data_IF_935962674456
#
_entry.id   IF_935962674456
#
_cell.length_a   1.000
_cell.length_b   1.000
_cell.length_c   1.000
_cell.angle_alpha   90.00
_cell.angle_beta   90.00
_cell.angle_gamma   90.00
#
_symmetry.space_group_name_H-M   'P 1'
#
loop_
_entity.id
_entity.type
_entity.pdbx_description
1 polymer ?
#
# COMPACT_ATOMS: atom_id res chain seq x y z
N UNK A 1 30.63 -26.73 62.32
CA UNK A 1 31.13 -26.46 60.82
C UNK A 1 30.11 -26.23 59.76
N UNK A 2 29.61 -24.71 59.85
CA UNK A 2 28.31 -24.60 58.69
C UNK A 2 29.13 -23.92 57.77
N UNK A 3 29.32 -24.72 56.56
CA UNK A 3 29.82 -24.19 55.31
C UNK A 3 28.71 -23.06 54.46
N UNK A 4 29.17 -22.25 54.44
CA UNK A 4 28.73 -20.79 53.52
C UNK A 4 28.67 -21.20 51.98
N UNK A 5 27.42 -21.73 51.41
CA UNK A 5 27.66 -21.87 50.02
C UNK A 5 27.18 -20.41 49.75
N UNK A 6 28.38 -19.71 48.75
CA UNK A 6 28.66 -18.65 47.88
C UNK A 6 28.02 -19.02 46.84
N UNK A 7 26.29 -18.29 45.97
CA UNK A 7 25.92 -18.10 45.33
C UNK A 7 26.42 -17.62 44.44
N UNK A 8 27.08 -17.72 43.34
CA UNK A 8 27.74 -16.80 42.25
C UNK A 8 26.59 -15.91 41.65
N UNK A 9 26.24 -14.98 42.00
CA UNK A 9 25.35 -13.80 41.06
C UNK A 9 25.98 -13.55 39.86
N UNK A 10 25.50 -14.36 38.74
CA UNK A 10 25.74 -14.38 37.26
C UNK A 10 24.98 -13.36 37.19
N UNK A 11 25.77 -11.95 36.59
CA UNK A 11 25.31 -11.06 36.54
C UNK A 11 25.16 -11.21 34.94
N UNK A 12 23.62 -11.71 34.57
CA UNK A 12 23.27 -11.77 32.87
C UNK A 12 23.53 -10.16 32.88
N UNK A 13 24.16 -10.33 31.92
CA UNK A 13 24.38 -8.60 31.06
C UNK A 13 22.83 -8.43 30.52
N UNK A 14 22.04 -7.90 30.68
CA UNK A 14 20.55 -7.30 30.44
C UNK A 14 21.06 -6.84 28.94
N UNK A 15 21.17 -7.49 28.06
CA UNK A 15 21.11 -7.22 26.50
C UNK A 15 20.02 -6.09 26.20
N UNK A 16 19.89 -4.87 26.24
CA UNK A 16 18.77 -4.07 26.50
C UNK A 16 19.25 -4.09 24.37
N UNK A 17 18.71 -4.65 24.14
CA UNK A 17 18.34 -4.53 22.60
C UNK A 17 18.21 -3.18 22.67
N UNK A 18 18.70 -2.21 22.16
CA UNK A 18 18.08 -0.52 22.39
C UNK A 18 17.43 -1.25 20.86
N UNK A 19 15.92 -1.47 20.47
CA UNK A 19 14.89 -1.18 19.03
C UNK A 19 15.48 0.68 19.44
N UNK A 20 16.27 0.93 18.25
CA UNK A 20 16.22 2.10 17.34
C UNK A 20 15.28 1.52 16.55
N UNK A 21 14.57 2.46 16.72
CA UNK A 21 12.84 2.90 15.78
C UNK A 21 13.29 3.06 14.46
N UNK A 22 12.94 2.08 13.46
CA UNK A 22 13.27 2.30 12.19
C UNK A 22 12.69 3.11 11.75
N UNK A 23 12.53 4.49 11.47
CA UNK A 23 12.36 6.17 10.82
C UNK A 23 12.49 5.88 10.08
N UNK A 24 11.50 6.00 8.67
CA UNK A 24 11.71 6.74 7.39
C UNK A 24 12.22 8.04 7.17
N UNK A 25 13.09 8.03 6.36
CA UNK A 25 14.21 8.90 6.45
C UNK A 25 13.33 9.96 5.81
N UNK A 26 12.58 9.60 5.00
CA UNK A 26 11.56 10.64 4.31
C UNK A 26 10.08 10.43 4.73
N UNK A 27 9.15 11.13 4.85
CA UNK A 27 7.62 11.29 5.36
C UNK A 27 7.21 11.63 4.12
N UNK A 28 5.90 11.20 3.13
CA UNK A 28 5.45 11.62 2.05
C UNK A 28 4.14 11.73 2.44
N UNK A 29 3.07 12.67 2.19
CA UNK A 29 1.72 12.46 2.35
C UNK A 29 1.06 13.63 1.20
N UNK A 30 0.14 13.35 0.86
CA UNK A 30 -0.88 12.30 0.83
C UNK A 30 0.29 10.79 0.30
N UNK A 31 -0.82 9.34 0.73
CA UNK A 31 0.10 8.24 0.34
C UNK A 31 0.06 7.63 -1.29
N UNK A 32 -1.60 8.45 -1.87
CA UNK A 32 -1.64 8.59 -3.10
C UNK A 32 -2.42 9.80 -3.29
N UNK A 33 -2.26 10.25 -5.34
CA UNK A 33 -2.46 10.99 -6.01
C UNK A 33 -3.77 10.71 -6.61
N UNK A 34 -4.42 11.93 -6.75
CA UNK A 34 -5.93 11.67 -7.40
C UNK A 34 -5.83 13.16 -8.36
N UNK A 35 -5.79 12.70 -9.69
CA UNK A 35 -5.71 14.20 -10.45
C UNK A 35 -7.10 13.63 -11.69
N UNK A 36 -7.30 14.91 -11.20
CA UNK A 36 -8.57 14.73 -12.34
C UNK A 36 -8.64 15.68 -13.36
N UNK A 37 -8.98 15.49 -14.93
CA UNK A 37 -8.93 16.35 -15.90
C UNK A 37 -8.89 17.80 -15.87
N UNK A 38 -10.13 18.48 -14.90
CA UNK A 38 -10.31 19.90 -14.77
C UNK A 38 -9.23 20.64 -14.08
N UNK A 39 -8.73 19.59 -13.01
CA UNK A 39 -7.66 20.47 -12.40
C UNK A 39 -6.07 20.09 -13.26
N UNK A 40 -5.70 19.11 -13.91
CA UNK A 40 -5.14 18.69 -14.50
C UNK A 40 -3.51 18.66 -13.21
N UNK A 41 -4.01 18.52 -12.36
CA UNK A 41 -2.41 18.90 -11.12
C UNK A 41 -3.01 18.09 -9.58
N UNK A 42 -2.09 17.47 -9.55
CA UNK A 42 -2.33 17.15 -7.73
C UNK A 42 -0.46 17.43 -7.09
N UNK A 43 -0.80 17.39 -5.37
CA UNK A 43 0.67 17.44 -4.99
C UNK A 43 0.77 16.85 -3.77
N UNK A 44 2.00 16.60 -3.59
CA UNK A 44 2.53 15.62 -2.09
C UNK A 44 3.78 16.27 -1.37
N UNK A 45 3.63 16.71 0.29
CA UNK A 45 4.39 17.22 0.82
C UNK A 45 5.63 16.09 0.96
N UNK A 46 7.18 16.28 1.03
CA UNK A 46 7.85 15.08 1.37
C UNK A 46 8.68 15.65 2.31
N UNK A 47 9.04 15.14 3.53
CA UNK A 47 9.45 15.89 4.83
C UNK A 47 10.86 14.83 4.76
N UNK A 48 11.71 15.60 5.00
CA UNK A 48 12.89 14.70 5.73
C UNK A 48 13.11 14.83 7.19
N UNK A 49 12.32 13.81 7.47
CA UNK A 49 12.47 12.84 9.50
C UNK A 49 13.76 12.40 9.64
N UNK A 50 14.81 12.54 9.12
CA UNK A 50 16.25 11.90 9.57
C UNK A 50 16.86 13.51 9.94
N UNK A 51 18.00 12.87 10.74
CA UNK A 51 18.91 14.01 11.13
C UNK A 51 20.18 13.79 10.19
N UNK A 52 19.81 13.92 9.07
CA UNK A 52 21.38 14.10 7.50
C UNK A 52 20.64 14.55 6.70
N UNK A 53 20.81 15.53 5.79
CA UNK A 53 20.38 15.78 4.74
C UNK A 53 20.26 14.66 3.82
N UNK A 54 18.60 14.73 2.92
CA UNK A 54 18.56 13.45 2.14
C UNK A 54 18.25 14.40 0.81
N UNK A 55 19.34 13.58 -0.66
CA UNK A 55 18.89 13.74 -1.68
C UNK A 55 17.67 12.63 -1.97
N UNK A 56 16.47 13.61 -2.89
CA UNK A 56 15.56 12.97 -3.62
C UNK A 56 15.28 12.92 -4.91
N UNK A 57 14.98 12.12 -5.62
CA UNK A 57 14.93 11.70 -7.02
C UNK A 57 13.75 11.39 -7.08
N UNK A 58 12.99 11.63 -8.10
CA UNK A 58 11.18 11.33 -8.36
C UNK A 58 11.47 10.83 -10.14
N UNK A 59 11.14 9.60 -9.66
CA UNK A 59 10.44 8.96 -11.11
C UNK A 59 9.21 8.67 -11.43
N UNK A 60 8.71 8.51 -12.82
CA UNK A 60 7.29 7.58 -12.59
C UNK A 60 8.15 6.37 -13.77
N UNK A 61 6.72 5.20 -13.22
CA UNK A 61 6.78 3.86 -13.71
C UNK A 61 5.19 3.54 -13.80
N UNK A 62 4.48 2.69 -14.83
CA UNK A 62 3.64 2.46 -15.19
C UNK A 62 3.87 0.70 -13.71
N UNK A 63 2.26 0.92 -13.34
CA UNK A 63 2.22 -0.56 -12.11
C UNK A 63 1.16 -0.78 -11.81
N UNK A 64 1.15 -1.96 -11.39
CA UNK A 64 -0.16 -2.01 -10.44
C UNK A 64 -0.21 -3.32 -9.61
N UNK A 65 -0.70 -3.30 -8.55
CA UNK A 65 -0.68 -4.06 -7.45
C UNK A 65 -1.38 -5.84 -8.31
N UNK A 66 -1.23 -6.85 -8.40
CA UNK A 66 -1.76 -7.59 -9.28
C UNK A 66 -1.97 -9.38 -7.65
N UNK A 67 -2.85 -10.31 -7.79
CA UNK A 67 -2.84 -11.21 -6.71
C UNK A 67 -2.39 -12.44 -7.87
N UNK A 68 -1.98 -13.76 -6.74
CA UNK A 68 -2.06 -14.93 -7.16
C UNK A 68 -3.63 -15.68 -7.05
N UNK A 69 -3.35 -16.51 -6.96
CA UNK A 69 -5.01 -17.68 -6.58
C UNK A 69 -4.94 -17.88 -5.48
N UNK A 70 -3.85 -17.60 -4.21
CA UNK A 70 -4.17 -17.37 -2.55
C UNK A 70 -4.41 -15.76 -2.19
N UNK A 71 -4.30 -14.93 -3.22
CA UNK A 71 -4.48 -13.59 -2.79
C UNK A 71 -3.70 -13.05 -2.31
N UNK A 72 -2.62 -13.41 -2.55
CA UNK A 72 -1.05 -12.46 -1.96
C UNK A 72 -0.56 -12.02 -3.04
N UNK A 73 -0.44 -10.77 -2.47
CA UNK A 73 -0.43 -9.62 -3.68
C UNK A 73 1.12 -9.23 -4.05
N UNK A 74 1.61 -8.84 -4.97
CA UNK A 74 2.95 -7.94 -5.57
C UNK A 74 2.72 -6.98 -6.47
N UNK A 75 3.53 -6.10 -6.85
CA UNK A 75 3.51 -5.56 -8.01
C UNK A 75 3.93 -5.95 -9.53
N UNK A 76 2.67 -5.86 -10.60
CA UNK A 76 3.55 -5.80 -12.13
C UNK A 76 3.91 -4.56 -12.17
N UNK A 77 4.66 -4.48 -12.51
CA UNK A 77 5.50 -2.90 -13.53
C UNK A 77 5.73 -3.44 -15.15
N UNK A 78 5.95 -5.00 -15.65
CA UNK A 78 6.39 -5.30 -16.96
C UNK A 78 5.26 -5.70 -17.47
N UNK A 79 4.20 -5.11 -17.94
CA UNK A 79 3.04 -5.43 -18.66
C UNK A 79 2.89 -4.49 -19.69
N UNK A 80 3.56 -4.52 -20.55
CA UNK A 80 3.69 -3.89 -21.87
C UNK A 80 1.89 -3.78 -22.77
N UNK A 81 1.41 -4.28 -22.64
CA UNK A 81 -0.15 -4.30 -22.91
C UNK A 81 -1.03 -3.70 -22.28
N UNK A 82 -1.13 -3.72 -20.50
CA UNK A 82 -1.49 -2.95 -20.06
C UNK A 82 -0.85 -1.53 -20.02
N UNK A 83 0.03 -1.13 -19.88
CA UNK A 83 0.63 0.03 -20.05
C UNK A 83 0.53 1.00 -21.30
N UNK A 84 0.42 -0.14 -22.74
CA UNK A 84 0.06 0.71 -23.89
C UNK A 84 -1.60 1.32 -23.28
N UNK A 85 -2.68 0.63 -22.83
CA UNK A 85 -4.14 1.02 -22.57
C UNK A 85 -3.72 1.86 -21.13
N UNK A 86 -3.63 1.70 -19.83
CA UNK A 86 -3.71 2.48 -19.06
C UNK A 86 -3.05 3.32 -18.47
N UNK A 87 -1.52 3.26 -18.79
CA UNK A 87 -0.49 4.07 -18.25
C UNK A 87 -0.81 5.59 -18.40
N UNK A 88 -0.15 6.52 -17.42
CA UNK A 88 -0.34 7.99 -17.81
C UNK A 88 1.05 8.87 -17.79
N UNK A 89 2.22 7.53 -17.23
CA UNK A 89 3.33 7.74 -16.59
C UNK A 89 4.01 8.99 -17.93
N UNK A 90 4.10 8.78 -19.24
CA UNK A 90 4.80 9.67 -20.05
C UNK A 90 4.00 10.77 -20.15
N UNK A 91 3.22 11.43 -19.81
CA UNK A 91 2.01 12.48 -19.40
C UNK A 91 1.93 12.99 -18.45
N UNK A 92 2.96 12.48 -17.19
CA UNK A 92 3.35 13.49 -16.33
C UNK A 92 4.00 13.70 -15.88
N UNK A 93 3.90 14.84 -15.53
CA UNK A 93 5.44 16.26 -15.44
C UNK A 93 5.54 16.87 -13.70
N UNK A 94 6.73 16.18 -13.00
CA UNK A 94 7.25 16.82 -11.74
C UNK A 94 8.09 17.67 -11.35
N UNK A 95 6.90 18.21 -11.17
CA UNK A 95 8.46 19.31 -10.29
C UNK A 95 8.17 19.52 -8.54
N UNK A 96 9.72 19.50 -8.35
CA UNK A 96 10.65 19.14 -8.75
C UNK A 96 11.30 18.37 -9.34
N UNK A 97 11.84 17.46 -9.51
CA UNK A 97 12.12 16.19 -10.26
C UNK A 97 13.22 15.80 -9.22
N UNK A 98 13.96 16.76 -8.78
CA UNK A 98 15.44 16.26 -7.96
C UNK A 98 15.64 17.32 -6.19
N UNK A 99 15.81 17.34 -5.56
CA UNK A 99 16.05 17.78 -4.63
C UNK A 99 17.01 17.42 -3.61
N UNK A 100 17.45 18.48 -2.63
CA UNK A 100 18.36 18.14 -1.17
C UNK A 100 17.39 18.72 -0.49
N UNK A 101 17.20 17.84 0.84
CA UNK A 101 15.95 18.33 1.84
C UNK A 101 17.14 18.08 3.44
N UNK A 102 17.41 19.42 4.07
CA UNK A 102 18.26 19.49 5.06
C UNK A 102 17.02 18.55 6.07
N UNK A 103 17.63 18.09 7.32
CA UNK A 103 16.94 17.40 8.65
C UNK A 103 15.49 18.81 8.55
N UNK A 104 14.50 17.92 8.78
CA UNK A 104 13.31 18.55 9.54
C UNK A 104 12.51 19.71 8.11
N UNK A 105 13.09 19.73 6.99
CA UNK A 105 12.89 20.42 6.03
C UNK A 105 11.73 19.68 5.63
N UNK A 106 10.85 20.29 4.58
CA UNK A 106 9.58 20.10 3.90
C UNK A 106 9.49 20.43 2.53
N UNK A 107 9.42 19.78 1.68
CA UNK A 107 9.08 20.54 0.06
C UNK A 107 7.72 19.78 -0.15
N UNK A 108 7.15 20.66 -1.35
CA UNK A 108 5.91 20.08 -1.97
C UNK A 108 6.52 20.34 -3.55
N UNK A 109 6.17 18.72 -3.93
CA UNK A 109 6.34 17.76 -5.22
C UNK A 109 4.58 18.24 -6.08
N UNK A 110 4.88 19.07 -7.07
CA UNK A 110 3.83 18.76 -8.11
C UNK A 110 3.94 18.18 -9.05
N UNK A 111 2.72 17.37 -9.22
CA UNK A 111 2.42 16.63 -10.32
C UNK A 111 1.44 16.85 -11.33
N UNK A 112 1.74 17.48 -12.36
CA UNK A 112 0.90 17.98 -13.49
C UNK A 112 0.75 16.94 -14.65
N UNK A 113 -0.78 16.65 -15.14
CA UNK A 113 -0.79 15.55 -16.09
C UNK A 113 -1.45 16.50 -17.53
N UNK A 114 -0.75 15.98 -18.50
CA UNK A 114 -0.70 16.57 -19.93
C UNK A 114 -1.78 16.01 -20.27
N UNK A 115 -3.12 16.86 -20.80
CA UNK A 115 -4.83 16.12 -21.68
C UNK A 115 -3.97 15.00 -22.99
N UNK A 116 -4.47 14.12 -22.39
CA UNK A 116 -4.93 13.02 -23.55
C UNK A 116 -5.97 13.01 -23.86
N UNK A 117 -6.24 13.67 -25.13
CA UNK A 117 -7.40 14.63 -25.89
C UNK A 117 -7.77 12.94 -26.50
N UNK A 118 -7.02 12.25 -26.83
CA UNK A 118 -7.41 10.66 -28.14
C UNK A 118 -7.93 9.41 -27.11
N UNK A 119 -7.90 9.95 -25.57
CA UNK A 119 -8.12 8.70 -24.76
C UNK A 119 -9.63 8.49 -24.68
N UNK A 120 -10.00 7.63 -25.09
CA UNK A 120 -11.16 7.56 -24.01
C UNK A 120 -11.52 7.60 -22.62
N UNK A 121 -12.64 7.90 -22.26
CA UNK A 121 -13.29 8.11 -20.89
C UNK A 121 -12.88 7.23 -19.92
N UNK A 122 -12.44 7.10 -18.18
CA UNK A 122 -12.05 6.31 -17.52
C UNK A 122 -10.48 6.70 -16.41
N UNK A 123 -9.87 5.80 -15.72
CA UNK A 123 -8.97 5.97 -15.14
C UNK A 123 -7.72 5.30 -15.08
N UNK A 124 -6.51 6.43 -16.00
CA UNK A 124 -5.54 6.13 -16.09
C UNK A 124 -4.60 5.71 -14.61
N UNK A 125 -3.62 4.77 -14.62
CA UNK A 125 -2.30 5.38 -13.61
C UNK A 125 -0.82 5.32 -13.51
N UNK A 126 -0.32 5.71 -12.77
CA UNK A 126 1.09 5.70 -12.57
C UNK A 126 1.26 5.32 -11.56
N UNK A 127 2.94 4.71 -11.02
CA UNK A 127 3.83 5.17 -10.01
C UNK A 127 4.64 6.27 -9.79
N UNK A 128 4.80 6.60 -8.93
CA UNK A 128 5.18 7.91 -8.43
C UNK A 128 6.74 7.27 -7.44
N UNK A 129 7.34 7.22 -7.78
CA UNK A 129 9.04 6.82 -7.26
C UNK A 129 9.49 7.45 -6.77
N UNK A 130 9.52 7.97 -5.37
CA UNK A 130 10.45 8.41 -4.47
C UNK A 130 11.48 8.12 -3.92
N UNK A 131 12.52 8.39 -4.70
CA UNK A 131 13.94 7.44 -4.21
C UNK A 131 14.56 8.76 -3.07
N UNK A 132 14.99 7.90 -1.50
CA UNK A 132 15.68 8.81 -0.89
C UNK A 132 16.91 8.19 -0.65
N UNK A 133 18.35 9.08 -0.37
CA UNK A 133 19.29 8.76 -0.28
C UNK A 133 20.28 9.70 0.58
N UNK A 134 20.57 9.16 1.93
CA UNK A 134 21.66 10.40 2.65
C UNK A 134 22.33 10.91 1.64
N UNK A 135 22.71 12.61 1.81
CA UNK A 135 23.86 13.14 1.52
C UNK A 135 25.05 12.42 1.90
N UNK A 136 25.90 11.73 0.85
CA UNK A 136 27.37 11.22 1.32
C UNK A 136 28.41 12.94 1.29
N UNK A 137 29.65 13.41 2.45
CA UNK A 137 30.34 13.69 2.34
C UNK A 137 30.96 13.59 1.08
N UNK A 138 31.25 14.14 -0.02
CA UNK A 138 32.12 13.92 -0.98
C UNK A 138 33.78 12.96 -0.37
N UNK A 139 34.05 12.04 -1.61
CA UNK A 139 35.03 10.76 -0.78
C UNK A 139 36.66 11.78 -0.71
N UNK A 140 36.69 12.67 -1.30
CA UNK A 140 37.97 13.50 -1.17
C UNK A 140 38.00 14.04 0.32
N UNK A 141 37.11 14.27 1.05
CA UNK A 141 36.97 14.72 2.25
C UNK A 141 37.66 13.73 3.43
N UNK A 142 37.38 11.97 2.80
CA UNK A 142 37.82 11.09 3.32
C UNK A 142 38.74 10.37 3.15
N UNK A 143 40.21 10.99 1.68
CA UNK A 143 41.06 10.46 1.65
C UNK A 143 42.08 10.88 2.11
N UNK A 144 42.25 12.08 3.23
CA UNK A 144 43.78 12.50 4.00
C UNK A 144 43.68 11.82 5.52
N UNK A 145 42.59 11.39 5.48
CA UNK A 145 43.05 10.20 6.67
C UNK A 145 43.71 8.84 6.15
N UNK A 146 44.76 8.54 6.30
CA UNK A 146 45.62 7.48 6.27
C UNK A 146 45.64 6.17 6.65
N UNK A 147 45.49 5.45 5.73
CA UNK A 147 45.71 4.36 4.80
C UNK A 147 44.35 3.32 5.72
N UNK A 148 43.45 3.70 5.76
CA UNK A 148 42.53 2.44 6.33
C UNK A 148 41.36 2.69 4.95
N UNK A 149 41.31 1.22 4.49
CA UNK A 149 40.23 0.67 3.11
C UNK A 149 38.75 0.86 4.23
N UNK A 150 37.80 1.67 3.78
CA UNK A 150 36.43 1.97 4.40
C UNK A 150 35.81 1.38 3.37
N UNK A 151 35.13 0.32 4.00
CA UNK A 151 33.74 0.19 2.85
C UNK A 151 32.38 0.92 3.36
N UNK A 152 31.86 1.48 2.19
CA UNK A 152 30.75 2.17 2.79
C UNK A 152 29.65 1.63 2.06
N UNK A 153 28.46 1.48 2.84
CA UNK A 153 27.32 0.96 2.21
C UNK A 153 26.39 2.35 1.85
N UNK A 154 26.37 2.79 0.72
CA UNK A 154 25.27 3.21 0.37
C UNK A 154 23.60 2.66 0.30
N UNK A 155 22.85 3.17 1.25
CA UNK A 155 21.19 2.94 1.29
C UNK A 155 20.55 3.83 0.55
N UNK A 156 19.72 2.99 -0.66
CA UNK A 156 18.81 3.88 -0.90
C UNK A 156 17.13 3.66 -0.84
N UNK A 157 16.09 4.19 -0.14
CA UNK A 157 14.91 3.96 0.12
C UNK A 157 14.01 4.52 -1.12
N UNK A 158 13.34 3.48 -1.52
CA UNK A 158 11.84 3.75 -2.67
C UNK A 158 10.74 3.77 -2.22
N UNK A 159 9.86 4.91 -2.12
CA UNK A 159 8.46 4.66 -2.02
C UNK A 159 7.83 4.72 -3.29
N UNK A 160 6.97 4.22 -3.42
CA UNK A 160 6.07 3.95 -4.50
C UNK A 160 4.83 3.91 -4.33
N UNK A 161 4.22 6.09 -4.67
CA UNK A 161 3.08 6.36 -4.75
C UNK A 161 2.10 6.11 -5.85
N UNK A 162 0.92 5.50 -5.89
CA UNK A 162 -0.08 5.85 -6.72
C UNK A 162 -0.68 6.78 -7.29
N UNK A 163 -0.48 7.05 -8.33
CA UNK A 163 -1.03 8.22 -8.84
C UNK A 163 -2.65 7.81 -10.35
N UNK A 164 -3.11 8.21 -9.71
CA UNK A 164 -4.27 7.86 -10.60
C UNK A 164 -5.36 9.19 -11.10
N UNK A 165 -5.15 9.47 -12.86
CA UNK A 165 -5.72 10.29 -13.69
C UNK A 165 -6.84 9.84 -13.60
N UNK A 166 -8.19 10.66 -13.39
CA UNK A 166 -9.35 10.30 -13.56
C UNK A 166 -9.87 11.76 -14.91
N UNK A 167 -10.08 10.61 -16.28
CA UNK A 167 -10.46 11.57 -17.34
C UNK A 167 -12.08 11.63 -17.79
N UNK A 168 -13.17 12.58 -17.95
CA UNK A 168 -14.13 12.19 -18.46
C UNK A 168 -15.14 11.13 -17.25
N UNK A 169 -16.16 10.65 -17.91
CA UNK A 169 -16.86 9.89 -17.06
C UNK A 169 -15.79 8.47 -16.65
N UNK A 170 -15.48 8.26 -15.26
CA UNK A 170 -15.09 6.86 -14.62
C UNK A 170 -16.10 6.14 -14.31
N UNK A 171 -16.32 4.97 -14.67
CA UNK A 171 -17.46 3.99 -13.52
C UNK A 171 -16.41 3.12 -12.81
N UNK A 172 -16.68 2.32 -12.05
CA UNK A 172 -16.25 0.85 -11.37
C UNK A 172 -17.19 0.26 -10.86
N UNK A 173 -16.95 -1.08 -10.44
CA UNK A 173 -17.83 -2.13 -9.63
C UNK A 173 -16.70 -3.79 -10.01
N UNK A 174 -17.84 -4.68 -9.33
CA UNK A 174 -16.57 -5.52 -9.34
C UNK A 174 -17.90 -6.98 -9.38
N UNK A 175 -17.50 -7.55 -10.32
CA UNK A 175 -18.13 -8.99 -10.71
C UNK A 175 -17.49 -9.80 -9.90
N UNK A 176 -18.21 -10.56 -8.42
CA UNK A 176 -17.70 -11.48 -8.36
C UNK A 176 -18.07 -13.29 -8.66
N UNK A 177 -16.85 -13.82 -8.77
CA UNK A 177 -16.97 -14.94 -9.86
C UNK A 177 -17.42 -16.42 -8.81
N UNK A 178 -16.56 -16.11 -7.49
CA UNK A 178 -15.98 -17.18 -6.58
C UNK A 178 -15.75 -16.70 -5.32
N UNK A 179 -16.08 -17.21 -4.28
CA UNK A 179 -15.41 -17.05 -3.06
C UNK A 179 -15.23 -18.43 -2.04
N UNK A 180 -14.04 -19.06 -2.15
CA UNK A 180 -13.28 -20.00 -1.70
C UNK A 180 -13.01 -19.81 -0.10
N UNK A 181 -13.70 -21.04 0.98
CA UNK A 181 -13.32 -21.19 2.00
C UNK A 181 -12.66 -22.16 2.61
N UNK A 182 -11.48 -21.51 3.18
CA UNK A 182 -10.69 -22.62 4.30
C UNK A 182 -10.62 -22.34 5.50
N UNK A 183 -10.92 -23.33 6.37
CA UNK A 183 -11.24 -23.15 8.10
C UNK A 183 -10.25 -23.78 8.47
N UNK A 184 -9.46 -23.08 9.52
CA UNK A 184 -8.59 -23.97 10.36
C UNK A 184 -9.19 -23.70 11.95
N UNK A 185 -8.29 -24.52 12.96
CA UNK A 185 -9.24 -24.02 14.35
C UNK A 185 -9.00 -22.45 14.94
N UNK A 186 -8.00 -21.91 14.38
CA UNK A 186 -8.34 -20.42 14.75
C UNK A 186 -8.93 -19.25 13.41
N UNK A 187 -8.99 -19.43 12.35
CA UNK A 187 -9.28 -18.45 11.96
C UNK A 187 -9.93 -19.62 10.16
N UNK A 188 -10.55 -18.93 10.00
CA UNK A 188 -11.56 -18.62 8.69
C UNK A 188 -10.92 -18.18 7.67
N UNK A 189 -10.71 -18.22 6.36
CA UNK A 189 -9.85 -17.48 5.32
C UNK A 189 -10.80 -17.60 4.13
N UNK A 190 -11.40 -16.37 3.80
CA UNK A 190 -12.00 -16.23 2.58
C UNK A 190 -10.89 -15.70 1.10
N UNK A 191 -11.04 -16.24 0.21
CA UNK A 191 -10.56 -15.56 -0.61
C UNK A 191 -11.80 -15.49 -1.81
N UNK A 192 -11.75 -14.31 -2.14
CA UNK A 192 -12.85 -13.79 -3.23
C UNK A 192 -12.17 -13.34 -4.89
N UNK A 193 -12.57 -14.20 -5.95
CA UNK A 193 -11.78 -14.18 -6.94
C UNK A 193 -13.48 -13.37 -7.71
N UNK A 194 -12.74 -12.07 -8.29
CA UNK A 194 -13.76 -11.16 -9.53
C UNK A 194 -12.63 -9.96 -9.76
N UNK A 195 -13.42 -9.78 -10.79
CA UNK A 195 -13.07 -8.49 -12.16
C UNK A 195 -13.49 -7.72 -11.92
N UNK A 196 -12.50 -6.15 -12.10
CA UNK A 196 -13.16 -4.93 -11.95
C UNK A 196 -14.21 -5.16 -13.22
N UNK A 197 -15.65 -4.56 -12.33
CA UNK A 197 -15.82 -4.00 -13.77
C UNK A 197 -15.93 -2.57 -13.96
N UNK A 198 -16.68 -1.61 -15.33
CA UNK A 198 -15.98 -0.34 -15.90
C UNK A 198 -14.75 -0.24 -16.20
N UNK A 199 -14.33 1.44 -16.05
CA UNK A 199 -13.27 1.85 -17.04
C UNK A 199 -12.19 2.10 -15.87
N UNK A 200 -12.45 2.38 -14.31
CA UNK A 200 -11.59 2.34 -13.38
C UNK A 200 -11.18 1.12 -12.18
N UNK A 201 -10.51 1.36 -11.83
CA UNK A 201 -10.17 0.04 -10.82
C UNK A 201 -11.02 0.08 -9.58
N UNK A 202 -11.84 -0.34 -9.67
CA UNK A 202 -12.41 -0.73 -7.88
C UNK A 202 -11.31 -0.39 -6.73
N UNK A 203 -11.53 0.53 -5.87
CA UNK A 203 -10.93 0.97 -4.86
C UNK A 203 -11.51 1.07 -3.81
N UNK A 204 -11.62 0.13 -2.71
CA UNK A 204 -12.87 0.36 -1.55
C UNK A 204 -12.53 -0.80 -0.73
N UNK A 205 -13.08 -1.55 0.37
CA UNK A 205 -13.74 -1.56 1.39
C UNK A 205 -14.15 -3.53 1.27
N UNK A 206 -13.88 -4.02 1.53
CA UNK A 206 -14.37 -5.07 1.96
C UNK A 206 -14.39 -5.43 3.34
N UNK A 207 -15.74 -5.61 3.44
CA UNK A 207 -16.36 -5.81 5.00
C UNK A 207 -16.93 -7.19 4.80
N UNK A 208 -16.25 -8.44 6.03
CA UNK A 208 -16.89 -9.52 6.20
C UNK A 208 -17.67 -9.32 7.20
N UNK A 209 -18.94 -9.87 7.15
CA UNK A 209 -20.11 -9.58 8.89
C UNK A 209 -20.46 -11.31 8.63
N UNK A 210 -20.25 -11.70 9.80
CA UNK A 210 -20.82 -13.64 10.09
C UNK A 210 -21.58 -13.66 11.37
N UNK A 211 -22.93 -13.97 10.80
CA UNK A 211 -24.19 -14.27 11.56
C UNK A 211 -23.93 -15.74 11.83
N UNK A 212 -25.06 -16.37 13.20
CA UNK A 212 -24.84 -17.56 13.68
C UNK A 212 -26.79 -17.56 13.07
N UNK A 213 -27.06 -18.57 13.17
CA UNK A 213 -28.19 -19.44 13.27
C UNK A 213 -29.42 -18.87 13.13
N UNK A 214 -29.59 -18.13 14.72
CA UNK A 214 -30.37 -16.99 15.22
C UNK A 214 -30.63 -15.34 14.34
N UNK A 215 -29.09 -15.22 13.23
CA UNK A 215 -29.09 -13.86 12.59
C UNK A 215 -28.42 -13.05 13.78
N UNK A 216 -28.09 -13.09 14.61
CA UNK A 216 -26.69 -12.08 15.51
C UNK A 216 -25.66 -12.39 14.62
N UNK A 217 -25.27 -10.97 14.93
CA UNK A 217 -24.21 -10.93 13.97
C UNK A 217 -22.88 -11.21 15.79
N UNK A 218 -21.41 -12.45 15.14
CA UNK A 218 -21.02 -12.84 15.73
C UNK A 218 -19.43 -12.10 15.53
N UNK A 219 -19.27 -12.36 14.36
CA UNK A 219 -17.96 -11.55 13.40
C UNK A 219 -17.76 -10.45 12.64
N UNK A 220 -17.32 -9.53 12.93
CA UNK A 220 -16.78 -8.61 11.58
C UNK A 220 -15.43 -8.52 11.32
N UNK A 221 -15.16 -8.30 10.25
CA UNK A 221 -13.50 -7.85 9.68
C UNK A 221 -14.07 -6.54 8.30
N UNK A 222 -12.89 -5.79 8.40
CA UNK A 222 -13.08 -4.97 7.27
C UNK A 222 -11.49 -4.61 6.65
N UNK A 223 -11.15 -4.69 5.46
CA UNK A 223 -9.87 -4.46 4.50
C UNK A 223 -10.19 -3.96 3.71
N UNK A 224 -9.62 -2.73 3.46
CA UNK A 224 -9.23 -2.23 2.38
C UNK A 224 -8.81 -3.35 0.59
N UNK A 225 -9.44 -2.90 0.15
CA UNK A 225 -9.51 -3.73 -0.99
C UNK A 225 -9.18 -3.01 -2.88
N UNK A 226 -8.31 -3.21 -3.37
CA UNK A 226 -8.67 -2.86 -4.83
C UNK A 226 -8.62 -3.89 -6.19
N UNK A 227 -9.54 -4.02 -6.83
CA UNK A 227 -8.91 -4.67 -8.04
C UNK A 227 -8.72 -3.95 -9.11
N UNK A 228 -7.80 -4.08 -10.06
CA UNK A 228 -7.16 -3.40 -11.44
C UNK A 228 -7.93 -4.44 -12.28
N UNK A 229 -7.74 -5.17 -12.34
CA UNK A 229 -8.30 -6.12 -13.48
C UNK A 229 -9.18 -7.63 -12.55
N UNK A 230 -8.84 -8.97 -13.38
CA UNK A 230 -9.55 -9.73 -12.64
C UNK A 230 -7.97 -10.53 -11.35
N UNK A 231 -9.04 -10.47 -9.91
CA UNK A 231 -7.59 -10.67 -9.02
C UNK A 231 -8.75 -11.22 -7.52
N UNK A 232 -7.39 -11.74 -7.22
CA UNK A 232 -8.04 -12.83 -5.76
C UNK A 232 -7.98 -12.22 -4.49
N UNK A 233 -8.95 -11.81 -3.41
CA UNK A 233 -8.61 -10.85 -2.40
C UNK A 233 -9.06 -12.10 -0.95
N UNK A 234 -8.25 -12.22 -0.16
CA UNK A 234 -7.58 -12.55 0.87
C UNK A 234 -8.54 -11.80 2.10
N UNK A 235 -9.30 -12.40 2.92
CA UNK A 235 -9.50 -12.17 4.36
C UNK A 235 -10.15 -13.42 5.19
N UNK A 236 -9.23 -12.55 6.34
CA UNK A 236 -9.33 -13.56 7.55
C UNK A 236 -10.27 -13.47 8.57
N UNK A 237 -11.13 -14.48 8.81
CA UNK A 237 -11.94 -14.12 10.34
C UNK A 237 -11.44 -14.74 11.42
N UNK A 238 -11.32 -14.33 12.50
CA UNK A 238 -11.17 -15.40 14.02
C UNK A 238 -12.01 -16.10 14.35
N UNK A 239 -12.36 -17.58 14.63
CA UNK A 239 -13.18 -18.65 14.77
C UNK A 239 -12.61 -19.40 15.93
N UNK A 240 -11.48 -18.83 16.67
CA UNK A 240 -11.29 -19.83 17.78
C UNK A 240 -12.02 -20.08 18.52
N UNK A 241 -12.84 -18.98 19.14
CA UNK A 241 -13.70 -19.14 19.98
C UNK A 241 -15.21 -19.36 19.97
N UNK A 242 -15.64 -19.67 18.68
CA UNK A 242 -16.76 -20.23 17.83
C UNK A 242 -17.16 -21.36 18.08
N UNK A 243 -18.59 -21.62 18.21
CA UNK A 243 -19.00 -22.98 18.68
C UNK A 243 -19.13 -23.54 17.11
N UNK A 244 -19.16 -25.38 16.92
CA UNK A 244 -19.36 -25.73 15.79
C UNK A 244 -21.20 -25.44 15.44
N UNK A 245 -21.15 -25.17 14.02
CA UNK A 245 -22.17 -24.81 13.59
C UNK A 245 -22.54 -24.45 11.99
N UNK A 246 -23.86 -23.87 11.72
CA UNK A 246 -23.40 -23.01 10.59
C UNK A 246 -23.98 -21.28 10.64
N UNK A 247 -23.19 -20.53 9.84
CA UNK A 247 -22.81 -19.33 9.74
C UNK A 247 -23.34 -19.02 8.40
N UNK A 248 -23.76 -17.47 8.69
CA UNK A 248 -23.85 -17.15 7.20
C UNK A 248 -22.94 -16.38 7.55
N UNK A 249 -22.06 -15.94 6.44
CA UNK A 249 -21.15 -14.37 5.72
C UNK A 249 -21.29 -13.95 5.01
N UNK A 250 -21.79 -12.06 4.71
CA UNK A 250 -22.36 -11.59 4.23
C UNK A 250 -20.90 -10.65 3.87
N UNK A 251 -20.49 -10.57 2.69
CA UNK A 251 -19.93 -9.69 1.61
C UNK A 251 -20.04 -8.55 1.35
N UNK A 252 -19.46 -7.35 2.05
CA UNK A 252 -19.73 -6.58 0.85
C UNK A 252 -18.82 -5.75 0.93
N UNK A 253 -19.20 -5.45 -0.21
CA UNK A 253 -17.85 -4.32 -1.20
C UNK A 253 -18.50 -3.12 -1.27
N UNK A 254 -17.74 -2.19 -1.08
CA UNK A 254 -17.91 -0.69 -1.01
C UNK A 254 -16.95 0.14 -1.27
N UNK A 255 -16.71 1.38 -1.85
CA UNK A 255 -16.45 2.09 -2.64
C UNK A 255 -16.19 3.14 -1.57
N UNK A 256 -16.37 3.27 -0.42
CA UNK A 256 -16.11 3.84 0.62
C UNK A 256 -14.29 3.59 1.35
N UNK A 257 -13.64 4.40 1.43
CA UNK A 257 -12.70 4.14 1.95
C UNK A 257 -11.94 5.58 3.05
N UNK A 258 -11.48 5.00 4.31
CA UNK A 258 -11.14 6.32 5.24
C UNK A 258 -9.93 7.33 5.20
N UNK A 259 -9.09 6.52 4.10
CA UNK A 259 -7.74 6.98 3.64
C UNK A 259 -7.76 7.65 2.03
N UNK A 260 -9.45 7.83 1.94
CA UNK A 260 -9.15 7.99 0.84
C UNK A 260 -10.51 9.40 0.29
N UNK A 261 -10.32 10.65 0.25
CA UNK A 261 -11.53 11.78 0.47
C UNK A 261 -12.75 11.01 -0.95
N UNK A 262 -14.21 11.23 -0.76
CA UNK A 262 -14.84 11.00 -1.44
C UNK A 262 -15.18 11.52 -2.59
N UNK A 263 -14.68 12.63 -2.96
CA UNK A 263 -14.60 12.79 -3.93
C UNK A 263 -13.50 12.75 -5.07
N UNK A 264 -12.42 11.85 -4.58
CA UNK A 264 -11.72 11.66 -5.63
C UNK A 264 -11.70 9.70 -6.29
N UNK A 265 -12.49 9.45 -4.88
CA UNK A 265 -12.76 7.80 -5.38
C UNK A 265 -14.24 7.74 -6.32
N UNK A 266 -13.98 7.15 -7.31
CA UNK A 266 -15.33 6.43 -8.21
C UNK A 266 -15.85 5.76 -7.36
N UNK A 267 -17.03 6.41 -7.33
CA UNK A 267 -18.01 5.73 -6.48
C UNK A 267 -19.15 4.73 -7.47
N UNK A 268 -19.28 3.76 -6.53
CA UNK A 268 -20.43 2.64 -7.14
C UNK A 268 -21.37 1.56 -5.98
N UNK A 269 -22.37 1.51 -6.41
CA UNK A 269 -23.37 0.56 -5.21
C UNK A 269 -22.97 -0.17 -4.65
N UNK A 270 -22.64 -0.29 -3.44
CA UNK A 270 -22.49 -1.37 -2.57
C UNK A 270 -23.31 -2.47 -3.14
N UNK A 271 -21.96 -3.88 -3.10
CA UNK A 271 -22.34 -4.92 -3.69
C UNK A 271 -22.35 -5.74 -2.49
N UNK A 272 -23.29 -6.84 -2.08
CA UNK A 272 -23.48 -7.53 -1.51
C UNK A 272 -23.61 -9.65 -1.55
N UNK A 273 -22.71 -10.64 -0.87
CA UNK A 273 -22.17 -11.74 -1.51
C UNK A 273 -22.80 -12.35 -0.51
N UNK A 274 -23.70 -13.40 -0.41
CA UNK A 274 -23.62 -13.72 0.68
C UNK A 274 -23.09 -15.37 0.71
N UNK A 275 -22.40 -16.26 1.38
CA UNK A 275 -22.28 -17.46 1.58
C UNK A 275 -22.68 -18.27 2.95
N UNK A 276 -23.02 -19.36 2.51
CA UNK A 276 -23.06 -20.43 4.13
C UNK A 276 -21.87 -21.44 4.63
N UNK A 277 -21.43 -21.18 5.52
CA UNK A 277 -19.96 -22.17 6.56
C UNK A 277 -20.39 -22.40 7.48
N UNK A 278 -20.39 -24.08 7.33
CA UNK A 278 -19.83 -24.41 8.70
C UNK A 278 -18.84 -24.67 9.72
N UNK A 279 -18.81 -24.66 11.11
CA UNK A 279 -17.40 -24.26 11.95
C UNK A 279 -17.63 -25.25 12.25
#
# INVERSE_FOLDING_TARGET
MKTKIYFPLLLVPLLICIMLPAQAQVSIAPTMLFVQDNTNMSEIYVTNTSSVAQEINISLRFGFPASNEEGTISMRYEDEEKRAIYSVDEQVRVFPRRLVLQPGQSQTLRFQVMPMANRPDGMYWARAVIASRAVSPDVDDLMLAQGEVGARVGVVFEQDIPLFYRKGNATTGLIVHQVFTDIDQERMVLRVHATRDGNSPFLGTIVAEMFDSSGAMVQNTARSAFFYFEEHRRIEIPVEDMESGRYRVDLHFDTQRRDISARDMVQAPRQTHSIEVEI
#
